data_IF_238552289547
#
_entry.id   IF_238552289547
#
_cell.length_a   1.000
_cell.length_b   1.000
_cell.length_c   1.000
_cell.angle_alpha   90.00
_cell.angle_beta   90.00
_cell.angle_gamma   90.00
#
_symmetry.space_group_name_H-M   'P 1'
#
loop_
_entity.id
_entity.type
_entity.pdbx_description
1 polymer ?
#
# COMPACT_ATOMS: atom_id res chain seq x y z
N UNK A 1 -4.02 -25.03 -8.05
CA UNK A 1 -3.94 -23.32 -8.33
C UNK A 1 -4.71 -22.42 -9.30
N UNK A 2 -5.95 -22.28 -8.61
CA UNK A 2 -6.82 -21.29 -9.57
C UNK A 2 -5.99 -20.10 -9.95
N UNK A 3 -6.39 -19.23 -11.24
CA UNK A 3 -6.01 -18.26 -11.72
C UNK A 3 -5.73 -16.88 -10.79
N UNK A 4 -7.26 -17.01 -10.37
CA UNK A 4 -7.61 -16.12 -9.24
C UNK A 4 -7.09 -15.65 -8.25
N UNK A 5 -6.45 -16.81 -7.54
CA UNK A 5 -5.68 -16.71 -6.20
C UNK A 5 -4.14 -16.66 -6.99
N UNK A 6 -3.61 -16.79 -7.88
CA UNK A 6 -1.93 -16.77 -8.12
C UNK A 6 -2.16 -15.03 -8.92
N UNK A 7 -3.38 -14.51 -9.33
CA UNK A 7 -2.94 -13.10 -9.58
C UNK A 7 -3.26 -12.30 -8.66
N UNK A 8 -4.39 -12.37 -7.69
CA UNK A 8 -4.35 -12.19 -6.06
C UNK A 8 -2.89 -12.16 -5.45
N UNK A 9 -2.21 -12.48 -4.98
CA UNK A 9 -1.25 -13.02 -4.73
C UNK A 9 0.07 -12.27 -5.37
N UNK A 10 0.24 -11.92 -7.10
CA UNK A 10 1.07 -11.18 -7.45
C UNK A 10 0.76 -10.12 -7.01
N UNK A 11 -0.57 -9.65 -7.02
CA UNK A 11 -0.17 -7.94 -6.97
C UNK A 11 -0.73 -7.39 -5.33
N UNK A 12 -0.76 -8.23 -4.77
CA UNK A 12 -0.44 -8.39 -3.04
C UNK A 12 0.68 -8.09 -2.62
N UNK A 13 1.60 -9.26 -3.53
CA UNK A 13 2.93 -9.03 -3.00
C UNK A 13 3.86 -8.12 -3.73
N UNK A 14 3.30 -7.49 -4.62
CA UNK A 14 4.04 -6.43 -5.17
C UNK A 14 3.47 -4.97 -4.70
N UNK A 15 2.51 -4.90 -4.02
CA UNK A 15 1.88 -3.69 -3.23
C UNK A 15 2.31 -3.86 -1.46
N UNK A 16 2.88 -4.94 -1.14
CA UNK A 16 3.74 -5.55 0.07
C UNK A 16 5.00 -4.75 -0.33
N UNK A 17 5.58 -5.31 -1.46
CA UNK A 17 6.69 -4.68 -1.50
C UNK A 17 6.99 -3.18 -1.89
N UNK A 18 6.28 -2.84 -2.57
CA UNK A 18 6.21 -1.14 -3.01
C UNK A 18 5.90 -0.53 -1.35
N UNK A 19 5.16 -1.13 -0.51
CA UNK A 19 4.79 -0.28 0.99
C UNK A 19 6.06 -0.27 1.55
N UNK A 20 6.58 -1.93 1.40
CA UNK A 20 7.81 -1.70 2.18
C UNK A 20 9.28 -0.69 1.24
N UNK A 21 9.39 -0.47 0.37
CA UNK A 21 9.93 0.15 -0.27
C UNK A 21 10.01 1.72 0.06
N UNK A 22 8.18 2.23 0.13
CA UNK A 22 7.88 3.63 0.78
C UNK A 22 8.52 3.75 2.34
N UNK A 23 8.85 2.73 2.95
CA UNK A 23 8.34 2.65 4.33
C UNK A 23 9.85 2.76 4.45
N UNK A 24 10.56 2.15 4.32
CA UNK A 24 12.07 2.14 4.78
C UNK A 24 13.11 2.68 3.89
N UNK A 25 12.68 3.17 2.27
CA UNK A 25 13.37 3.60 1.21
C UNK A 25 13.25 4.92 1.14
N UNK A 26 12.13 5.06 0.64
CA UNK A 26 11.80 6.40 -0.06
C UNK A 26 11.41 7.63 1.36
N UNK A 27 10.51 7.36 2.16
CA UNK A 27 10.26 8.16 3.60
C UNK A 27 11.56 8.76 4.12
N UNK A 28 11.97 7.91 4.19
CA UNK A 28 13.32 8.42 5.02
C UNK A 28 14.28 8.50 4.22
N UNK A 29 14.02 8.81 3.11
CA UNK A 29 15.19 9.70 2.22
C UNK A 29 14.87 11.08 2.60
N UNK A 30 13.61 11.45 2.44
CA UNK A 30 12.88 13.04 2.92
C UNK A 30 14.07 13.92 3.60
N UNK A 31 14.35 13.02 4.93
CA UNK A 31 15.35 13.66 5.84
C UNK A 31 16.55 14.04 5.67
N UNK A 32 17.07 13.72 4.05
CA UNK A 32 18.58 13.79 3.63
C UNK A 32 18.38 14.98 2.64
N UNK A 33 17.32 15.36 2.81
CA UNK A 33 16.70 16.75 1.37
C UNK A 33 17.35 18.30 2.12
N UNK A 34 17.89 18.92 1.46
CA UNK A 34 17.92 20.42 2.45
C UNK A 34 16.69 21.08 2.53
N UNK A 35 16.29 22.14 3.41
CA UNK A 35 14.98 22.30 4.10
C UNK A 35 14.10 23.75 2.77
N UNK A 36 15.08 24.27 1.99
CA UNK A 36 14.52 24.59 1.00
C UNK A 36 14.35 23.65 -0.85
N UNK A 37 14.63 22.91 -0.67
CA UNK A 37 14.30 21.80 -1.31
C UNK A 37 13.22 21.16 -1.38
N UNK A 38 12.94 20.74 -0.11
CA UNK A 38 11.78 19.98 0.32
C UNK A 38 10.66 19.61 -0.70
N UNK A 39 10.02 21.50 -0.67
CA UNK A 39 8.32 20.97 -1.28
C UNK A 39 8.53 20.99 -2.75
N UNK A 40 10.04 20.90 -3.50
CA UNK A 40 10.09 20.47 -5.14
C UNK A 40 10.30 18.73 -5.23
N UNK A 41 11.31 18.17 -4.02
CA UNK A 41 11.29 17.29 -4.04
C UNK A 41 10.08 16.35 -3.30
N UNK A 42 9.23 17.05 -2.53
CA UNK A 42 7.60 16.37 -2.29
C UNK A 42 6.95 15.99 -3.41
N UNK A 43 6.57 17.36 -4.12
CA UNK A 43 5.94 17.34 -5.39
C UNK A 43 6.52 16.84 -7.14
N UNK A 44 7.74 16.49 -6.81
CA UNK A 44 8.30 15.00 -7.77
C UNK A 44 8.28 14.26 -7.61
N UNK A 45 7.93 13.52 -6.38
CA UNK A 45 7.72 12.40 -5.24
C UNK A 45 6.53 12.17 -5.56
N UNK A 46 5.32 12.74 -5.50
CA UNK A 46 3.99 12.56 -5.53
C UNK A 46 3.63 12.55 -7.16
N UNK A 47 4.47 13.36 -8.03
CA UNK A 47 4.04 12.65 -9.79
C UNK A 47 4.63 11.88 -10.04
N UNK A 48 5.46 11.30 -9.32
CA UNK A 48 6.02 9.87 -9.95
C UNK A 48 5.57 8.77 -9.16
N UNK A 49 5.35 8.57 -7.94
CA UNK A 49 5.27 7.28 -6.74
C UNK A 49 3.00 7.14 -7.38
N UNK A 50 2.93 8.02 -8.01
CA UNK A 50 1.26 7.49 -8.46
C UNK A 50 1.33 6.59 -9.59
N UNK A 51 2.36 6.99 -10.39
CA UNK A 51 2.57 5.89 -11.94
C UNK A 51 2.57 4.59 -11.59
N UNK A 52 3.52 3.90 -10.95
CA UNK A 52 3.12 2.68 -10.18
C UNK A 52 1.86 1.74 -9.33
N UNK A 53 1.37 3.14 -8.66
CA UNK A 53 0.26 3.33 -7.84
C UNK A 53 -1.19 3.13 -8.22
N UNK A 54 -1.21 4.00 -9.47
CA UNK A 54 -2.20 4.05 -10.28
C UNK A 54 -2.33 2.52 -11.38
N UNK A 55 -1.46 1.67 -11.57
CA UNK A 55 -1.74 0.26 -11.83
C UNK A 55 -2.14 -0.76 -10.93
N UNK A 56 -0.93 -0.37 -10.11
CA UNK A 56 -0.63 -1.62 -8.89
C UNK A 56 -2.57 -1.73 -8.50
N UNK A 57 -2.62 -0.25 -7.99
CA UNK A 57 -4.03 -0.35 -6.85
C UNK A 57 -5.18 -0.74 -7.31
N UNK A 58 -5.80 -0.59 -8.56
CA UNK A 58 -6.95 -1.03 -9.11
C UNK A 58 -7.05 -2.76 -9.51
N UNK A 59 -5.51 -3.25 -9.79
CA UNK A 59 -5.28 -4.39 -10.17
C UNK A 59 -5.48 -5.55 -8.71
N UNK A 60 -5.11 -4.94 -7.75
CA UNK A 60 -5.14 -5.47 -5.84
C UNK A 60 -6.85 -5.29 -6.08
N UNK A 61 -7.29 -4.13 -6.01
CA UNK A 61 -9.16 -4.55 -5.48
C UNK A 61 -9.54 -5.12 -6.53
N UNK A 62 -9.47 -5.18 -7.86
CA UNK A 62 -9.71 -6.22 -9.00
C UNK A 62 -9.71 -7.80 -8.72
N UNK A 63 -8.43 -7.72 -8.50
CA UNK A 63 -8.37 -8.98 -7.68
C UNK A 63 -8.99 -9.61 -6.30
N UNK A 64 -8.95 -8.87 -5.41
CA UNK A 64 -9.60 -8.71 -4.37
C UNK A 64 -10.97 -9.32 -4.40
N UNK A 65 -11.53 -8.51 -5.25
CA UNK A 65 -13.32 -8.81 -5.90
C UNK A 65 -13.69 -9.59 -6.22
N UNK A 66 -12.60 -10.43 -7.27
CA UNK A 66 -12.79 -11.51 -8.01
C UNK A 66 -12.63 -12.84 -7.14
N UNK A 67 -11.69 -12.74 -6.06
CA UNK A 67 -12.15 -13.81 -5.26
C UNK A 67 -13.19 -13.81 -3.97
N UNK A 68 -14.09 -12.78 -3.82
CA UNK A 68 -15.54 -12.98 -3.58
C UNK A 68 -16.17 -12.83 -4.51
N UNK A 69 -16.37 -13.07 -5.57
CA UNK A 69 -17.65 -12.93 -6.49
C UNK A 69 -17.36 -14.71 -7.30
N UNK A 70 -16.01 -14.87 -7.12
CA UNK A 70 -15.42 -16.38 -8.13
C UNK A 70 -15.04 -17.19 -6.70
N UNK A 71 -15.89 -17.59 -5.51
CA UNK A 71 -15.38 -18.55 -4.31
C UNK A 71 -14.35 -20.22 -5.11
N UNK A 72 -13.23 -19.94 -4.38
CA UNK A 72 -12.26 -21.10 -4.30
C UNK A 72 -12.55 -21.86 -3.04
N UNK A 73 -12.86 -23.09 -3.57
CA UNK A 73 -13.32 -24.04 -2.56
C UNK A 73 -12.54 -24.19 -1.47
N UNK A 74 -11.41 -24.07 -2.06
CA UNK A 74 -9.92 -24.34 -0.94
C UNK A 74 -10.25 -23.12 -0.08
N UNK A 75 -10.78 -22.30 -0.17
CA UNK A 75 -10.40 -20.57 0.54
C UNK A 75 -11.56 -20.92 1.82
N UNK A 76 -10.98 -20.59 2.67
CA UNK A 76 -12.42 -20.17 3.69
C UNK A 76 -12.79 -18.81 3.48
N UNK A 77 -14.03 -18.42 3.23
CA UNK A 77 -14.72 -17.37 2.79
C UNK A 77 -14.55 -16.02 3.85
N UNK A 78 -14.34 -16.96 5.42
CA UNK A 78 -14.01 -15.40 5.93
C UNK A 78 -12.61 -14.85 6.06
N UNK A 79 -11.87 -15.61 5.80
CA UNK A 79 -10.37 -15.25 5.51
C UNK A 79 -10.69 -14.34 4.12
N UNK A 80 -11.53 -14.73 2.84
CA UNK A 80 -11.21 -13.58 1.95
C UNK A 80 -11.79 -12.45 2.24
N UNK A 81 -12.87 -12.31 3.15
CA UNK A 81 -13.60 -11.22 3.56
C UNK A 81 -12.58 -10.46 4.22
N UNK A 82 -11.73 -11.12 5.12
CA UNK A 82 -11.13 -10.75 6.24
C UNK A 82 -9.32 -9.98 5.46
N UNK A 83 -9.05 -10.44 4.61
CA UNK A 83 -8.30 -10.01 3.50
C UNK A 83 -8.89 -8.57 3.37
N UNK A 84 -10.17 -8.41 2.41
CA UNK A 84 -10.32 -7.08 1.89
C UNK A 84 -10.65 -6.21 2.58
N UNK A 85 -11.61 -6.75 3.99
CA UNK A 85 -11.95 -5.65 4.95
C UNK A 85 -9.91 -5.04 5.58
N UNK A 86 -9.39 -5.64 5.06
CA UNK A 86 -7.61 -5.20 5.59
C UNK A 86 -7.47 -4.06 4.64
N UNK A 87 -7.66 -4.44 3.01
CA UNK A 87 -7.59 -4.12 1.95
C UNK A 87 -8.41 -1.86 1.69
N UNK A 88 -9.25 -2.83 2.61
CA UNK A 88 -10.44 -1.23 2.45
C UNK A 88 -10.06 -0.21 3.66
N UNK A 89 -9.54 -0.86 4.96
CA UNK A 89 -8.76 -0.07 5.74
C UNK A 89 -7.28 0.68 5.26
N UNK A 90 -6.83 0.05 4.70
CA UNK A 90 -5.85 0.17 3.98
C UNK A 90 -5.99 1.80 2.96
N UNK A 91 -6.95 1.45 2.32
CA UNK A 91 -6.89 2.52 1.17
C UNK A 91 -8.05 3.48 1.89
N UNK A 92 -8.92 3.74 2.70
CA UNK A 92 -9.56 4.77 3.44
C UNK A 92 -8.21 5.25 4.23
N UNK A 93 -7.28 4.45 4.98
CA UNK A 93 -6.60 5.38 5.52
C UNK A 93 -5.55 5.96 4.42
N UNK A 94 -5.07 5.35 3.95
CA UNK A 94 -4.46 6.44 2.43
C UNK A 94 -5.19 7.36 2.16
N UNK A 95 -6.36 7.68 1.98
CA UNK A 95 -6.85 8.71 1.32
C UNK A 95 -7.55 9.57 2.24
N UNK A 96 -7.51 9.51 3.66
CA UNK A 96 -7.38 10.19 4.92
C UNK A 96 -6.59 10.99 5.56
N UNK A 97 -5.28 10.37 5.75
CA UNK A 97 -4.03 10.98 6.39
C UNK A 97 -3.06 11.30 5.30
N UNK A 98 -2.92 10.50 4.17
CA UNK A 98 -1.46 10.56 3.68
C UNK A 98 -1.78 11.60 2.13
N UNK A 99 -3.18 11.63 1.67
CA UNK A 99 -3.22 12.56 0.77
C UNK A 99 -2.56 13.90 1.49
N UNK A 100 -3.62 14.69 2.85
CA UNK A 100 -3.37 16.09 3.39
C UNK A 100 -1.94 15.82 3.69
N UNK A 101 -0.99 14.80 4.17
CA UNK A 101 0.40 14.99 4.99
C UNK A 101 0.93 15.17 3.19
N UNK A 102 0.91 14.66 2.45
CA UNK A 102 1.85 15.13 1.16
C UNK A 102 1.74 16.66 0.59
N UNK A 103 -0.27 16.55 0.66
CA UNK A 103 -0.23 17.95 0.58
C UNK A 103 0.59 19.11 1.25
N UNK A 104 1.03 19.03 2.90
CA UNK A 104 1.49 19.60 3.36
C UNK A 104 2.87 20.08 3.46
N UNK A 105 3.45 18.47 2.95
CA UNK A 105 4.62 18.49 2.46
C UNK A 105 5.23 19.11 1.47
N UNK A 106 4.14 19.45 0.38
CA UNK A 106 4.74 20.39 -0.80
C UNK A 106 4.40 21.63 -0.33
N UNK A 107 3.70 22.10 0.07
CA UNK A 107 3.52 23.90 0.89
C UNK A 107 3.99 23.96 1.61
N UNK A 108 4.32 23.19 3.04
CA UNK A 108 5.05 24.06 3.90
C UNK A 108 6.27 23.44 3.81
N UNK A 109 7.52 24.92 4.41
CA UNK A 109 8.80 25.02 4.44
C UNK A 109 9.15 23.63 5.49
N UNK A 110 10.49 23.09 5.11
CA UNK A 110 10.83 21.65 5.97
C UNK A 110 10.57 21.92 7.49
N UNK A 111 9.38 20.80 7.94
CA UNK A 111 9.10 20.33 8.87
C UNK A 111 9.01 19.11 9.50
N UNK A 112 10.64 18.95 10.02
CA UNK A 112 10.64 17.63 10.28
C UNK A 112 10.07 16.64 11.16
N UNK A 113 9.08 17.44 11.70
CA UNK A 113 8.02 16.54 12.42
C UNK A 113 6.59 16.56 11.56
N UNK A 114 6.54 17.08 9.95
CA UNK A 114 5.67 16.27 9.05
C UNK A 114 6.10 15.25 8.75
N UNK A 115 7.87 15.38 8.30
CA UNK A 115 8.32 13.76 7.85
C UNK A 115 8.30 12.61 8.82
N UNK A 116 8.58 12.74 9.98
CA UNK A 116 8.61 12.08 11.20
C UNK A 116 6.85 11.24 11.05
N UNK A 117 6.03 12.52 10.92
CA UNK A 117 4.46 12.04 10.88
C UNK A 117 4.22 11.40 9.93
N UNK A 118 4.75 11.58 9.03
CA UNK A 118 4.81 10.63 6.95
C UNK A 118 4.78 9.04 7.56
N UNK A 119 6.34 8.92 8.12
CA UNK A 119 6.89 7.74 8.63
C UNK A 119 6.21 6.91 9.49
N UNK A 120 5.57 7.46 10.74
CA UNK A 120 5.25 7.08 11.59
C UNK A 120 4.01 6.46 11.37
N UNK A 121 2.85 7.01 11.24
CA UNK A 121 1.58 7.01 10.10
C UNK A 121 1.67 5.74 9.48
N UNK A 122 2.73 6.04 8.20
CA UNK A 122 3.51 5.10 7.33
C UNK A 122 3.16 3.17 7.36
N UNK A 123 3.83 2.83 8.66
CA UNK A 123 3.73 1.93 8.99
C UNK A 123 2.29 1.52 9.36
N UNK A 124 1.29 1.94 9.84
CA UNK A 124 0.14 1.14 9.63
C UNK A 124 -0.37 0.38 8.06
N UNK A 125 -0.11 0.99 7.30
CA UNK A 125 -0.50 0.99 5.89
C UNK A 125 0.67 -0.32 5.39
N UNK A 126 2.24 -0.39 5.63
CA UNK A 126 2.85 -1.40 5.92
C UNK A 126 2.37 -2.45 6.58
N UNK A 127 2.17 -2.61 7.34
CA UNK A 127 1.76 -3.60 8.68
C UNK A 127 0.01 -3.95 8.03
N UNK A 128 -0.51 -3.68 7.61
CA UNK A 128 -1.74 -4.37 6.67
C UNK A 128 -1.55 -4.73 5.62
N UNK A 129 -0.41 -4.00 4.48
CA UNK A 129 -0.29 -5.08 3.59
C UNK A 129 0.54 -6.08 3.45
N UNK A 130 1.54 -6.26 4.63
CA UNK A 130 1.63 -7.54 5.63
C UNK A 130 1.18 -8.19 5.50
N UNK A 131 0.29 -8.16 6.64
CA UNK A 131 -0.84 -8.90 6.64
C UNK A 131 -1.84 -9.48 5.43
N UNK A 132 -2.01 -8.82 4.68
CA UNK A 132 -2.78 -9.07 3.45
C UNK A 132 -1.40 -10.04 2.26
N UNK A 133 -0.29 -9.84 2.24
CA UNK A 133 0.33 -10.76 1.79
C UNK A 133 0.57 -11.96 2.39
N UNK A 134 0.75 -12.06 3.91
CA UNK A 134 0.44 -13.26 4.87
C UNK A 134 -0.99 -14.32 3.85
N UNK A 135 -2.39 -13.43 4.07
CA UNK A 135 -2.76 -13.74 3.18
C UNK A 135 -2.91 -14.76 2.22
N UNK A 136 -2.18 -14.00 1.17
CA UNK A 136 -2.22 -14.65 -0.31
C UNK A 136 -0.94 -15.35 -0.19
N UNK A 137 -0.17 -15.34 0.88
CA UNK A 137 0.92 -16.73 0.64
C UNK A 137 0.16 -18.04 1.34
N UNK A 138 -1.02 -17.96 2.29
CA UNK A 138 -2.08 -18.80 2.88
C UNK A 138 -2.94 -19.37 1.59
N UNK A 139 -3.63 -18.72 0.88
CA UNK A 139 -4.45 -19.14 -0.10
C UNK A 139 -3.65 -19.27 -1.40
N UNK A 140 -2.16 -19.53 -1.74
CA UNK A 140 -1.11 -20.36 -2.65
C UNK A 140 -1.03 -21.37 -2.23
N UNK A 141 -0.64 -21.73 -0.50
CA UNK A 141 -0.80 -22.59 -0.56
C UNK A 141 -1.69 -23.71 -0.02
N UNK A 142 -2.88 -22.68 0.03
CA UNK A 142 -4.25 -23.69 0.80
C UNK A 142 -4.62 -23.73 -0.83
N UNK A 143 -4.72 -23.08 -1.80
CA UNK A 143 -5.41 -23.63 -3.38
C UNK A 143 -4.27 -24.57 -4.41
N UNK A 144 -3.11 -25.28 -3.74
CA UNK A 144 -2.21 -25.92 -4.24
C UNK A 144 -2.60 -27.41 -4.03
#
# INVERSE_FOLDING_TARGET
MPVAVIAHAAFTFAMAGFMLAVQLVIYPQFRSVDPGGLPGYAADHARRIIVPLAALAPAEIATAAWLVLDPVDELATAAVFAAGVLLAIGWVATGLWYAPLHGQLQSEPHDSANIDRLITTNWLRTALWLARAGFAAWFLHAAG
#
